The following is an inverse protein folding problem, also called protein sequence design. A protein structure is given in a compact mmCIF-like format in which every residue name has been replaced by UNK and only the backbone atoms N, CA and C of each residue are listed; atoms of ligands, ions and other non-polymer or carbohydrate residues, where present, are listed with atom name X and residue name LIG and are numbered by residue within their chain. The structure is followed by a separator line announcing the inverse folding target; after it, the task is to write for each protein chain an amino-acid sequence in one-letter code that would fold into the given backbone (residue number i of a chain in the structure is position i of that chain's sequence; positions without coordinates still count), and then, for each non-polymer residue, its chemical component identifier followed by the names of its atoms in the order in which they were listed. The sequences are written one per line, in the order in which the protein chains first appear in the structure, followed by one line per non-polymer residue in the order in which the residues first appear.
data_IF_875014663788
#
_entry.id   IF_875014663788
#
_cell.length_a   1.000
_cell.length_b   1.000
_cell.length_c   1.000
_cell.angle_alpha   90.00
_cell.angle_beta   90.00
_cell.angle_gamma   90.00
#
_symmetry.space_group_name_H-M   'P 1'
#
loop_
_entity.id
_entity.type
_entity.pdbx_description
1 polymer ?
#
# COMPACT_ATOMS: atom_id res chain seq x y z
N UNK A 1 7.55 -52.69 25.29
CA UNK A 1 8.33 -53.18 24.19
C UNK A 1 7.78 -53.61 22.73
N UNK A 2 8.04 -52.61 21.94
CA UNK A 2 8.31 -53.16 20.82
C UNK A 2 9.08 -51.78 20.10
N UNK A 3 10.36 -52.53 19.50
CA UNK A 3 10.98 -51.42 18.18
C UNK A 3 10.71 -51.29 16.90
N UNK A 4 10.47 -50.26 16.39
CA UNK A 4 10.54 -50.54 14.95
C UNK A 4 11.57 -49.10 13.94
N UNK A 5 12.73 -49.64 14.26
CA UNK A 5 13.60 -48.89 13.15
C UNK A 5 13.57 -49.09 11.88
N UNK A 6 12.97 -48.21 11.53
CA UNK A 6 13.19 -47.25 9.95
C UNK A 6 14.13 -46.33 9.55
N UNK A 7 15.26 -47.22 9.09
CA UNK A 7 16.55 -46.33 8.66
C UNK A 7 16.46 -46.70 6.83
N UNK A 8 16.24 -45.18 5.87
CA UNK A 8 16.48 -44.66 4.80
C UNK A 8 17.59 -44.34 4.66
N UNK A 9 18.16 -45.14 4.06
CA UNK A 9 19.70 -44.95 2.91
C UNK A 9 19.82 -43.56 2.19
N UNK A 10 20.80 -42.47 2.33
CA UNK A 10 21.58 -41.56 1.59
C UNK A 10 21.79 -42.10 0.54
N UNK A 11 21.45 -41.08 -0.76
CA UNK A 11 22.50 -40.95 -1.81
C UNK A 11 22.59 -39.70 -2.39
N UNK A 12 24.09 -39.73 -1.93
CA UNK A 12 24.73 -38.10 -3.02
C UNK A 12 24.96 -38.57 -3.95
N UNK A 13 24.32 -37.68 -4.93
CA UNK A 13 24.91 -37.43 -6.19
C UNK A 13 25.87 -36.54 -6.20
N UNK A 14 26.95 -36.83 -7.13
CA UNK A 14 28.38 -36.43 -7.48
C UNK A 14 28.26 -35.52 -8.72
N UNK A 15 28.94 -34.39 -8.95
CA UNK A 15 29.34 -33.96 -10.39
C UNK A 15 29.11 -33.95 -11.53
N UNK A 16 29.31 -32.86 -12.47
CA UNK A 16 30.02 -32.97 -13.66
C UNK A 16 29.52 -31.52 -14.10
N UNK A 17 30.84 -30.55 -14.35
CA UNK A 17 31.24 -29.56 -15.04
C UNK A 17 31.25 -29.94 -16.71
N UNK A 18 30.66 -28.93 -17.42
CA UNK A 18 31.16 -29.06 -18.73
C UNK A 18 31.09 -28.20 -19.61
N UNK A 19 32.27 -27.89 -19.70
CA UNK A 19 32.63 -26.72 -20.53
C UNK A 19 33.13 -27.47 -21.93
N UNK A 20 32.03 -26.75 -23.16
CA UNK A 20 32.61 -26.73 -24.76
C UNK A 20 31.97 -25.63 -24.94
N UNK A 21 32.24 -24.36 -25.82
CA UNK A 21 33.31 -24.49 -26.52
C UNK A 21 33.42 -23.25 -27.66
N UNK A 22 33.93 -22.25 -27.98
CA UNK A 22 34.94 -21.64 -29.25
C UNK A 22 33.46 -20.69 -30.64
N UNK A 23 34.08 -19.57 -30.47
CA UNK A 23 33.91 -19.25 -32.02
C UNK A 23 33.15 -18.96 -32.77
N UNK A 24 32.72 -17.62 -33.67
CA UNK A 24 33.08 -16.63 -34.25
C UNK A 24 32.21 -16.06 -34.81
N UNK A 25 32.18 -15.14 -35.00
CA UNK A 25 31.61 -13.72 -36.33
C UNK A 25 32.16 -12.47 -37.00
N UNK A 26 33.45 -12.50 -37.40
CA UNK A 26 33.87 -10.86 -37.85
C UNK A 26 32.69 -10.17 -38.70
N UNK A 27 32.03 -9.47 -38.14
CA UNK A 27 31.02 -8.77 -39.46
C UNK A 27 32.20 -7.28 -40.21
N UNK A 28 32.32 -7.93 -41.64
CA UNK A 28 33.05 -6.78 -42.48
C UNK A 28 32.65 -5.49 -42.79
N UNK A 29 32.89 -4.65 -42.55
CA UNK A 29 32.29 -3.39 -42.65
C UNK A 29 33.57 -2.72 -43.86
N UNK A 30 32.52 -3.28 -45.61
CA UNK A 30 33.22 -2.39 -46.65
C UNK A 30 33.15 -1.17 -46.78
N UNK A 31 34.28 -0.47 -47.49
CA UNK A 31 34.38 0.96 -47.47
C UNK A 31 34.38 1.57 -48.66
N UNK A 32 33.45 2.27 -48.96
CA UNK A 32 32.73 3.11 -50.41
C UNK A 32 33.66 4.66 -50.38
N UNK A 33 34.55 4.77 -50.58
CA UNK A 33 35.05 6.49 -50.92
C UNK A 33 34.02 6.60 -52.04
N UNK A 34 33.51 8.06 -51.98
CA UNK A 34 33.58 8.88 -53.32
C UNK A 34 33.22 10.15 -53.08
N UNK A 35 34.42 10.86 -53.11
CA UNK A 35 34.32 12.30 -53.89
C UNK A 35 33.61 13.26 -53.38
N UNK A 36 34.64 14.53 -53.40
CA UNK A 36 34.16 15.88 -53.13
C UNK A 36 33.90 16.78 -54.69
N UNK A 37 33.00 17.17 -54.50
CA UNK A 37 32.86 18.45 -55.26
C UNK A 37 32.55 19.89 -54.60
N UNK A 38 33.28 21.25 -54.66
CA UNK A 38 32.79 21.91 -54.20
C UNK A 38 31.88 22.98 -54.67
N UNK A 39 31.26 23.17 -53.94
CA UNK A 39 29.55 24.19 -54.49
C UNK A 39 29.97 25.75 -53.65
N UNK A 40 30.57 26.55 -54.59
CA UNK A 40 30.40 28.06 -53.63
C UNK A 40 29.12 28.22 -54.57
N UNK A 41 28.19 29.01 -53.49
CA UNK A 41 27.55 30.84 -53.65
C UNK A 41 26.52 30.75 -53.15
N UNK A 42 26.29 31.81 -52.24
CA UNK A 42 25.00 32.07 -51.73
C UNK A 42 25.61 32.88 -49.98
N UNK A 43 25.74 34.34 -50.42
CA UNK A 43 25.70 34.95 -49.44
C UNK A 43 24.48 35.30 -49.37
N UNK A 44 23.38 35.11 -48.23
CA UNK A 44 21.84 36.43 -48.29
C UNK A 44 22.39 37.15 -47.22
N UNK A 45 22.80 38.40 -47.95
CA UNK A 45 22.67 40.11 -47.18
C UNK A 45 21.06 40.11 -46.64
N UNK A 46 21.01 40.75 -45.27
CA UNK A 46 20.06 41.22 -44.79
C UNK A 46 20.27 41.17 -43.31
N UNK A 47 20.60 42.34 -43.06
CA UNK A 47 20.79 43.29 -41.16
C UNK A 47 19.60 42.38 -40.64
N UNK A 48 19.13 41.24 -40.02
CA UNK A 48 18.20 41.40 -39.13
C UNK A 48 18.45 40.90 -38.22
N UNK A 49 18.35 42.85 -37.00
CA UNK A 49 18.37 42.99 -36.09
C UNK A 49 17.97 42.12 -34.96
N UNK A 50 18.41 41.13 -34.62
CA UNK A 50 17.85 40.18 -33.21
C UNK A 50 17.51 41.15 -31.94
N UNK A 51 16.81 41.93 -31.61
CA UNK A 51 16.70 42.74 -30.62
C UNK A 51 16.18 41.30 -29.40
N UNK A 52 17.24 41.52 -28.57
CA UNK A 52 17.44 40.85 -27.19
C UNK A 52 16.42 40.87 -26.74
N UNK A 53 15.23 39.96 -26.69
CA UNK A 53 14.25 39.30 -25.46
C UNK A 53 14.93 39.93 -23.88
N UNK A 54 14.34 41.11 -23.62
CA UNK A 54 14.70 41.07 -22.24
C UNK A 54 14.12 40.01 -21.39
N UNK A 55 15.11 39.32 -20.84
CA UNK A 55 14.84 38.13 -19.73
C UNK A 55 14.25 38.35 -18.61
N UNK A 56 12.58 39.21 -18.41
CA UNK A 56 12.01 39.37 -17.53
C UNK A 56 12.22 38.65 -16.26
N UNK A 57 13.21 39.18 -15.20
CA UNK A 57 13.60 38.37 -14.21
C UNK A 57 11.96 37.57 -13.57
N UNK A 58 11.86 36.47 -13.75
CA UNK A 58 10.57 35.39 -12.99
C UNK A 58 11.30 35.97 -11.57
N UNK A 59 10.66 36.39 -11.13
CA UNK A 59 10.35 37.06 -9.59
C UNK A 59 9.82 35.41 -8.98
N UNK A 60 10.48 34.39 -8.29
CA UNK A 60 9.98 33.48 -7.57
C UNK A 60 8.69 34.13 -6.40
N UNK A 61 7.89 33.79 -6.79
CA UNK A 61 6.66 34.05 -5.43
C UNK A 61 6.62 32.90 -4.87
N UNK A 62 7.82 33.14 -3.29
CA UNK A 62 7.47 32.23 -2.55
C UNK A 62 6.50 31.91 -2.09
N UNK A 63 5.48 30.83 -2.23
CA UNK A 63 4.40 30.66 -1.18
C UNK A 63 4.56 30.72 0.15
N UNK A 64 4.57 31.11 1.46
CA UNK A 64 4.73 31.17 2.44
C UNK A 64 3.70 29.86 2.85
N UNK A 65 3.78 28.45 3.17
CA UNK A 65 2.51 27.51 4.00
C UNK A 65 2.90 28.31 4.98
N UNK A 66 2.17 28.78 6.17
CA UNK A 66 2.00 28.20 7.21
C UNK A 66 1.97 26.96 7.77
N UNK A 67 2.69 26.13 7.58
CA UNK A 67 2.60 24.68 8.68
C UNK A 67 2.06 25.05 9.87
N UNK A 68 0.86 24.85 10.21
CA UNK A 68 -0.04 25.29 11.22
C UNK A 68 -0.59 23.57 11.93
N UNK A 69 0.53 22.86 11.84
CA UNK A 69 0.29 21.37 12.92
C UNK A 69 1.60 21.28 13.32
N UNK A 70 1.03 20.95 14.26
CA UNK A 70 2.39 20.56 15.62
C UNK A 70 2.06 19.02 15.84
N UNK A 71 2.25 17.94 14.47
CA UNK A 71 2.38 16.46 14.24
C UNK A 71 3.20 15.74 15.88
N UNK A 72 2.39 15.63 16.99
CA UNK A 72 2.36 14.40 17.85
C UNK A 72 3.12 13.15 17.37
N UNK A 73 4.67 12.91 18.02
CA UNK A 73 4.69 11.77 17.11
C UNK A 73 4.26 10.60 17.61
N UNK A 74 4.10 9.66 17.19
CA UNK A 74 3.24 8.26 17.73
C UNK A 74 4.27 7.64 18.78
N UNK A 75 3.97 7.09 19.27
CA UNK A 75 4.58 6.52 20.56
C UNK A 75 5.00 4.76 19.85
N UNK A 76 6.76 4.43 20.36
CA UNK A 76 6.69 3.43 19.34
C UNK A 76 6.80 2.44 20.48
N UNK A 77 6.03 1.22 20.22
CA UNK A 77 5.35 -0.52 21.21
C UNK A 77 6.08 -0.81 20.92
N UNK A 78 6.44 -1.51 21.77
CA UNK A 78 7.63 -3.04 21.40
C UNK A 78 6.88 -4.31 22.04
N UNK A 79 7.53 -5.86 21.59
CA UNK A 79 6.14 -6.76 22.19
C UNK A 79 5.83 -7.35 23.73
N UNK A 80 6.88 -6.77 24.02
CA UNK A 80 6.27 -7.12 26.03
C UNK A 80 5.67 -5.98 26.48
N UNK A 81 5.44 -4.48 25.56
CA UNK A 81 4.34 -3.94 26.12
C UNK A 81 2.94 -4.21 25.32
N UNK A 82 3.14 -4.54 24.34
CA UNK A 82 1.94 -5.12 23.66
C UNK A 82 0.83 -6.42 24.26
N UNK A 83 2.09 -7.01 24.83
CA UNK A 83 1.86 -8.52 25.66
C UNK A 83 1.26 -8.19 27.07
N UNK A 84 1.33 -7.15 27.57
CA UNK A 84 1.01 -6.71 29.15
C UNK A 84 -0.10 -5.88 28.60
N UNK A 85 -0.88 -5.57 27.28
CA UNK A 85 -1.46 -4.54 27.21
C UNK A 85 -2.79 -5.59 26.71
N UNK A 86 -2.40 -7.09 25.95
CA UNK A 86 -3.25 -8.14 25.91
C UNK A 86 -3.69 -8.67 27.04
N UNK A 87 -2.82 -9.19 27.89
CA UNK A 87 -3.03 -9.81 29.30
C UNK A 87 -3.86 -8.71 30.20
N UNK A 88 -3.88 -7.53 30.01
CA UNK A 88 -4.71 -6.47 30.80
C UNK A 88 -5.39 -5.59 30.06
N UNK A 89 -6.35 -5.75 29.70
CA UNK A 89 -7.06 -5.31 28.99
C UNK A 89 -7.99 -3.87 29.39
N UNK A 90 -7.25 -2.64 29.08
CA UNK A 90 -8.21 -1.49 29.19
C UNK A 90 -9.09 -1.00 28.85
N UNK A 91 -10.22 -0.33 28.74
CA UNK A 91 -11.29 0.48 28.01
C UNK A 91 -10.38 1.71 27.27
N UNK A 92 -9.24 2.07 27.65
CA UNK A 92 -8.99 3.49 26.64
C UNK A 92 -8.02 3.51 25.85
N UNK A 93 -7.22 2.19 25.92
CA UNK A 93 -6.22 1.32 24.75
C UNK A 93 -6.78 0.40 23.70
N UNK A 94 -7.28 0.67 22.48
CA UNK A 94 -7.54 0.00 21.53
C UNK A 94 -6.41 -0.55 20.55
N UNK A 95 -6.20 -1.68 20.39
CA UNK A 95 -5.40 -2.52 19.54
C UNK A 95 -6.21 -2.24 17.73
N UNK A 96 -5.22 -2.13 17.05
CA UNK A 96 -5.98 -1.94 15.61
C UNK A 96 -4.37 -2.55 14.57
N UNK A 97 -5.41 -3.75 13.98
CA UNK A 97 -4.89 -4.30 12.82
C UNK A 97 -5.40 -4.13 11.67
N UNK A 98 -4.06 -3.48 10.67
CA UNK A 98 -4.27 -2.55 9.44
C UNK A 98 -4.30 -3.37 8.82
N UNK A 99 -4.12 -4.89 8.15
CA UNK A 99 -4.70 -5.95 7.61
C UNK A 99 -5.75 -5.86 6.70
N UNK A 100 -5.70 -6.74 5.58
CA UNK A 100 -6.71 -7.69 4.94
C UNK A 100 -7.50 -8.06 5.75
N UNK A 101 -8.93 -8.33 5.74
CA UNK A 101 -9.96 -9.12 6.58
C UNK A 101 -9.34 -10.42 6.71
N UNK A 102 -9.20 -11.08 4.87
CA UNK A 102 -8.71 -12.47 5.04
C UNK A 102 -7.55 -12.78 6.03
N UNK A 103 -6.33 -11.82 6.17
CA UNK A 103 -5.27 -11.98 7.27
C UNK A 103 -5.38 -12.18 8.48
N UNK A 104 -6.64 -11.12 8.51
CA UNK A 104 -7.19 -11.21 10.19
C UNK A 104 -8.04 -12.30 10.31
N UNK A 105 -8.79 -12.72 9.55
CA UNK A 105 -9.53 -14.39 9.88
C UNK A 105 -8.61 -15.50 9.92
N UNK A 106 -7.18 -15.37 9.35
CA UNK A 106 -6.41 -16.17 9.46
C UNK A 106 -5.89 -16.47 10.71
N UNK A 107 -5.54 -15.37 11.44
CA UNK A 107 -5.45 -14.99 12.82
C UNK A 107 -4.74 -13.76 13.48
N UNK A 108 -4.90 -13.22 14.25
CA UNK A 108 -4.89 -11.50 14.96
C UNK A 108 -4.71 -11.61 16.47
N UNK A 109 -3.87 -10.36 16.98
CA UNK A 109 -3.45 -10.01 18.05
C UNK A 109 -4.98 -10.19 19.12
N UNK A 110 -5.09 -11.09 19.61
CA UNK A 110 -6.36 -11.14 20.64
C UNK A 110 -6.51 -9.80 21.40
N UNK A 111 -7.92 -9.11 21.44
CA UNK A 111 -8.03 -7.73 21.34
C UNK A 111 -8.29 -6.71 20.75
N UNK A 112 -8.01 -6.82 19.46
CA UNK A 112 -7.56 -6.16 18.45
C UNK A 112 -8.48 -5.95 17.32
N UNK A 113 -9.18 -4.68 16.84
CA UNK A 113 -10.07 -4.43 15.80
C UNK A 113 -9.40 -4.39 14.30
N UNK A 114 -10.20 -5.09 13.47
CA UNK A 114 -9.65 -4.85 11.90
C UNK A 114 -9.64 -4.00 11.54
N UNK A 115 -8.85 -2.84 10.98
CA UNK A 115 -9.50 -1.78 10.19
C UNK A 115 -8.73 -1.69 8.91
N UNK A 116 -9.23 -2.50 7.43
CA UNK A 116 -7.96 -2.48 6.56
C UNK A 116 -7.52 -1.51 5.90
N UNK A 117 -6.09 -1.14 5.75
CA UNK A 117 -5.58 0.21 5.49
C UNK A 117 -5.94 0.12 3.81
N UNK A 118 -5.74 -0.85 2.70
CA UNK A 118 -5.69 -1.14 1.47
C UNK A 118 -7.52 -0.53 1.11
N UNK A 119 -7.79 -1.32 1.91
CA UNK A 119 -9.13 -1.14 1.26
C UNK A 119 -10.28 0.17 1.57
N UNK A 120 -9.85 0.62 3.22
CA UNK A 120 -10.39 1.71 3.61
C UNK A 120 -9.41 2.52 4.30
N UNK A 121 -8.08 3.41 4.30
CA UNK A 121 -7.36 4.18 4.82
C UNK A 121 -8.06 5.09 5.42
N UNK A 122 -8.90 5.53 5.17
CA UNK A 122 -9.54 6.28 5.90
C UNK A 122 -10.57 6.89 6.73
N UNK A 123 -10.88 5.00 7.07
CA UNK A 123 -12.03 4.81 7.80
C UNK A 123 -12.52 5.29 9.40
N UNK A 124 -11.29 5.57 9.92
CA UNK A 124 -11.46 6.44 10.99
C UNK A 124 -12.12 8.17 10.82
N UNK A 125 -11.77 8.63 9.71
CA UNK A 125 -12.41 9.54 9.61
C UNK A 125 -13.73 10.05 9.13
N UNK A 126 -14.38 8.84 9.05
CA UNK A 126 -15.97 8.82 8.50
C UNK A 126 -16.43 9.57 10.10
N UNK A 127 -18.16 9.47 10.24
CA UNK A 127 -19.20 9.60 11.33
C UNK A 127 -19.16 8.17 11.94
N UNK A 128 -19.43 8.18 13.34
CA UNK A 128 -19.71 7.57 14.43
C UNK A 128 -20.95 6.43 13.30
N UNK A 129 -21.95 7.17 12.76
CA UNK A 129 -22.73 5.52 12.35
C UNK A 129 -22.48 4.86 10.89
N UNK A 130 -21.82 5.80 9.97
CA UNK A 130 -21.40 5.05 8.92
C UNK A 130 -19.40 4.34 9.35
N UNK A 131 -18.89 4.40 9.98
CA UNK A 131 -18.37 3.49 10.76
C UNK A 131 -18.36 1.93 11.51
N UNK A 132 -19.44 2.66 11.99
CA UNK A 132 -20.32 0.97 12.61
C UNK A 132 -20.81 0.37 11.63
N UNK A 133 -21.58 0.72 10.56
CA UNK A 133 -21.83 0.10 9.38
C UNK A 133 -21.04 -0.43 8.71
N UNK A 134 -20.00 0.25 8.49
CA UNK A 134 -19.10 -0.85 7.50
C UNK A 134 -18.02 -1.60 7.99
N UNK A 135 -17.60 -1.61 9.49
CA UNK A 135 -16.84 -2.61 10.26
C UNK A 135 -17.74 -3.34 11.77
N UNK A 136 -19.09 -2.91 11.84
CA UNK A 136 -20.09 -3.70 12.54
C UNK A 136 -19.02 -3.37 14.17
N UNK A 137 -18.39 -2.49 14.44
CA UNK A 137 -17.53 -2.11 15.73
C UNK A 137 -17.92 -0.72 16.05
N UNK A 138 -17.91 -0.60 17.31
CA UNK A 138 -18.16 1.09 17.95
C UNK A 138 -16.69 2.03 17.29
N UNK A 139 -17.34 3.27 16.94
CA UNK A 139 -16.04 3.76 16.69
C UNK A 139 -15.51 4.15 18.11
N UNK A 140 -14.12 4.28 17.92
CA UNK A 140 -13.26 4.15 19.28
C UNK A 140 -12.79 6.08 19.29
N UNK A 141 -13.42 6.25 20.67
CA UNK A 141 -13.00 7.80 20.88
C UNK A 141 -11.95 8.62 20.31
N UNK A 142 -12.13 9.90 20.03
CA UNK A 142 -10.43 10.63 20.02
C UNK A 142 -9.39 10.24 20.82
N UNK A 143 -9.87 10.45 22.06
CA UNK A 143 -9.18 10.46 23.51
C UNK A 143 -8.63 9.39 23.84
N UNK A 144 -9.47 8.12 23.41
CA UNK A 144 -8.56 6.84 23.08
C UNK A 144 -7.33 6.88 22.53
N UNK A 145 -6.62 5.81 23.40
CA UNK A 145 -4.73 5.30 22.50
C UNK A 145 -5.07 4.36 21.71
N UNK A 146 -4.87 4.74 20.70
CA UNK A 146 -4.86 3.94 19.16
C UNK A 146 -3.53 3.40 18.83
N UNK A 147 -3.59 2.15 19.36
CA UNK A 147 -2.10 1.39 18.75
C UNK A 147 -2.46 0.79 17.34
N UNK A 148 -1.01 1.02 16.30
CA UNK A 148 -1.44 0.39 15.03
C UNK A 148 -0.65 -0.76 14.78
N UNK A 149 -0.72 -1.45 14.46
CA UNK A 149 0.50 -2.53 13.80
C UNK A 149 -0.50 -3.64 12.31
N UNK A 150 0.44 -3.75 11.72
CA UNK A 150 0.35 -4.89 10.12
C UNK A 150 0.93 -6.32 10.51
N UNK A 151 1.15 -6.20 9.20
CA UNK A 151 2.69 -7.65 8.81
C UNK A 151 3.99 -7.85 9.06
N UNK A 152 4.52 -6.42 9.12
CA UNK A 152 6.07 -5.68 9.17
C UNK A 152 5.98 -4.47 9.59
N UNK A 153 4.66 -3.62 9.79
CA UNK A 153 5.08 -2.03 10.32
C UNK A 153 4.66 -0.84 9.47
N UNK A 154 5.15 -1.53 8.09
CA UNK A 154 4.97 -0.22 7.24
C UNK A 154 3.75 -0.37 6.55
N UNK A 155 2.56 -0.56 6.82
CA UNK A 155 1.04 -0.68 6.64
C UNK A 155 0.65 0.69 7.62
N UNK A 156 0.98 -0.10 8.96
CA UNK A 156 0.25 0.44 10.74
C UNK A 156 1.50 2.00 10.72
N UNK A 157 2.19 2.18 10.03
CA UNK A 157 2.85 3.97 9.99
C UNK A 157 2.40 4.78 9.53
N UNK A 158 2.01 4.23 8.11
CA UNK A 158 0.82 4.92 7.51
C UNK A 158 -0.68 5.10 7.91
N UNK A 159 -1.16 3.95 8.22
CA UNK A 159 -2.43 4.23 8.85
C UNK A 159 -2.53 5.34 10.46
N UNK A 160 -1.38 5.61 11.18
CA UNK A 160 -1.24 6.11 12.32
C UNK A 160 -0.93 7.34 12.10
N UNK A 161 -0.53 8.00 11.01
CA UNK A 161 -0.64 9.45 10.24
C UNK A 161 -2.06 9.85 10.09
N UNK A 162 -2.23 8.51 9.11
CA UNK A 162 -4.14 9.14 8.74
C UNK A 162 -4.94 9.30 10.07
N UNK A 163 -4.55 8.34 10.79
CA UNK A 163 -4.98 8.79 12.52
C UNK A 163 -5.18 10.03 12.76
N UNK A 164 -3.51 10.40 12.35
CA UNK A 164 -3.20 11.84 13.70
C UNK A 164 -3.97 12.90 12.22
N UNK A 165 -4.07 12.56 11.41
CA UNK A 165 -4.89 13.69 10.60
C UNK A 165 -6.50 13.56 11.08
N UNK A 166 -7.13 12.48 11.25
CA UNK A 166 -8.28 12.36 11.93
C UNK A 166 -8.51 12.84 12.70
N UNK A 167 -8.13 13.44 13.88
CA UNK A 167 -8.00 13.84 15.42
C UNK A 167 -7.62 13.10 16.50
N UNK A 168 -6.70 11.96 16.04
CA UNK A 168 -6.30 11.23 17.25
C UNK A 168 -5.33 11.43 17.61
N UNK A 169 -4.75 11.88 18.91
CA UNK A 169 -3.62 12.70 19.81
C UNK A 169 -3.61 11.64 19.75
N UNK A 170 -3.51 10.56 20.53
CA UNK A 170 -2.97 9.66 21.36
C UNK A 170 -2.86 8.32 20.58
N UNK A 171 -2.00 8.30 19.84
CA UNK A 171 -1.27 7.60 19.16
C UNK A 171 -0.07 6.56 19.11
N UNK A 172 -0.21 5.62 19.07
CA UNK A 172 0.80 4.38 19.45
C UNK A 172 1.31 3.34 17.82
N UNK A 173 2.19 2.94 17.51
CA UNK A 173 2.84 2.15 16.50
C UNK A 173 3.29 1.31 17.03
N UNK A 174 3.34 -0.42 16.40
CA UNK A 174 3.60 -1.44 17.17
C UNK A 174 4.67 -2.05 15.64
N UNK A 175 5.98 -1.53 15.55
CA UNK A 175 6.64 -1.53 14.71
C UNK A 175 6.98 -3.41 14.50
N UNK A 176 7.31 -4.25 14.85
CA UNK A 176 7.48 -5.59 15.13
C UNK A 176 6.37 -6.01 14.63
N UNK A 177 5.25 -5.31 15.03
CA UNK A 177 3.89 -5.81 13.91
C UNK A 177 3.39 -7.79 14.11
N UNK A 178 2.56 -8.04 13.00
CA UNK A 178 2.31 -9.43 13.31
C UNK A 178 3.65 -10.80 13.21
N UNK A 179 4.53 -10.32 12.44
CA UNK A 179 5.46 -11.18 12.85
C UNK A 179 5.89 -11.26 13.51
N UNK A 180 6.56 -10.17 14.29
CA UNK A 180 7.59 -9.92 15.52
C UNK A 180 6.54 -10.68 16.73
N UNK A 181 5.35 -10.64 16.68
CA UNK A 181 4.29 -11.39 17.70
C UNK A 181 4.11 -12.90 17.65
N UNK A 182 3.89 -12.95 16.37
CA UNK A 182 4.22 -14.79 16.13
C UNK A 182 5.61 -15.42 15.72
N UNK A 183 6.47 -14.69 15.65
CA UNK A 183 7.77 -15.25 16.28
C UNK A 183 8.38 -15.38 17.72
N UNK A 184 7.35 -14.20 18.39
CA UNK A 184 7.82 -14.57 19.66
C UNK A 184 6.65 -15.91 20.48
N UNK A 185 6.27 -16.46 19.48
CA UNK A 185 5.34 -17.78 20.41
C UNK A 185 4.36 -17.12 20.90
N UNK A 186 3.33 -15.92 20.57
CA UNK A 186 2.63 -15.48 21.32
C UNK A 186 1.10 -15.60 21.06
N UNK A 187 0.09 -15.99 22.16
CA UNK A 187 -1.55 -16.56 21.45
C UNK A 187 -2.05 -15.52 20.59
N UNK A 188 -2.58 -16.16 19.53
CA UNK A 188 -3.23 -15.68 18.26
C UNK A 188 -4.37 -16.31 18.42
N UNK A 189 -5.15 -15.10 17.92
CA UNK A 189 -6.78 -15.36 18.25
C UNK A 189 -7.48 -15.67 16.76
N UNK A 190 -8.32 -16.19 16.11
CA UNK A 190 -9.01 -16.56 14.81
C UNK A 190 -10.48 -15.75 15.11
N UNK A 191 -11.20 -14.95 14.34
CA UNK A 191 -12.48 -14.87 14.67
C UNK A 191 -13.19 -15.81 14.90
N UNK A 192 -13.96 -16.27 15.79
CA UNK A 192 -15.28 -16.94 15.70
C UNK A 192 -15.66 -17.19 14.84
N UNK A 193 -15.88 -18.30 14.17
CA UNK A 193 -17.00 -18.62 12.80
C UNK A 193 -18.54 -18.18 13.11
N UNK A 194 -18.70 -16.93 12.65
CA UNK A 194 -20.06 -16.84 12.75
C UNK A 194 -21.02 -17.72 12.00
N UNK A 195 -21.65 -18.30 12.57
CA UNK A 195 -23.16 -19.44 11.77
C UNK A 195 -23.14 -18.77 10.44
N UNK A 196 -23.02 -19.23 9.49
CA UNK A 196 -22.92 -18.55 7.67
C UNK A 196 -24.65 -18.22 7.29
N UNK A 197 -24.42 -17.01 7.99
CA UNK A 197 -25.84 -16.75 7.42
C UNK A 197 -26.20 -15.20 8.06
N UNK A 198 -25.29 -14.17 7.33
CA UNK A 198 -25.81 -12.87 6.79
C UNK A 198 -24.28 -12.61 6.07
N UNK A 199 -24.35 -12.97 4.98
CA UNK A 199 -23.50 -12.22 3.75
C UNK A 199 -24.44 -11.57 2.90
N UNK A 200 -24.53 -9.94 3.38
CA UNK A 200 -25.14 -9.14 2.14
C UNK A 200 -24.58 -9.65 1.26
N UNK A 201 -25.62 -9.24 -0.06
CA UNK A 201 -24.87 -9.71 -1.11
C UNK A 201 -23.84 -8.62 -1.96
N UNK A 202 -22.96 -9.33 -2.36
CA UNK A 202 -22.06 -8.23 -3.33
C UNK A 202 -23.03 -7.82 -3.80
N UNK A 203 -23.23 -5.81 -4.00
CA UNK A 203 -23.61 -5.06 -5.20
C UNK A 203 -22.45 -6.21 -6.41
N UNK A 204 -23.32 -6.36 -7.13
CA UNK A 204 -22.83 -7.22 -8.32
C UNK A 204 -22.97 -5.91 -9.44
N UNK A 205 -22.25 -5.30 -9.84
CA UNK A 205 -22.43 -3.95 -10.88
C UNK A 205 -23.40 -4.87 -12.02
N UNK A 206 -24.62 -4.43 -11.90
CA UNK A 206 -25.31 -4.40 -13.20
C UNK A 206 -24.84 -3.57 -14.48
N UNK A 207 -24.28 -4.01 -15.58
CA UNK A 207 -23.65 -3.55 -16.70
C UNK A 207 -25.30 -2.52 -17.08
N UNK A 208 -25.09 -1.61 -17.88
CA UNK A 208 -25.76 -0.73 -18.64
C UNK A 208 -26.13 -1.26 -19.83
N UNK A 209 -27.57 -2.74 -19.67
CA UNK A 209 -28.08 -2.58 -21.09
C UNK A 209 -28.54 -1.62 -22.05
N UNK A 210 -28.00 -1.94 -22.96
CA UNK A 210 -28.89 -0.73 -24.02
C UNK A 210 -30.26 -1.15 -24.12
N UNK A 211 -31.19 0.14 -23.86
CA UNK A 211 -32.25 0.42 -24.03
C UNK A 211 -32.67 0.96 -25.23
N UNK A 212 -33.31 -0.08 -26.39
CA UNK A 212 -33.52 0.93 -27.62
C UNK A 212 -34.47 1.97 -28.28
N UNK A 213 -33.97 2.71 -29.54
CA UNK A 213 -35.23 3.87 -29.90
C UNK A 213 -36.84 3.50 -29.60
N UNK A 214 -37.26 4.20 -29.00
CA UNK A 214 -38.71 4.35 -29.23
C UNK A 214 -38.88 5.81 -29.74
N UNK A 215 -39.36 5.97 -31.03
CA UNK A 215 -39.91 7.48 -32.12
C UNK A 215 -41.45 7.16 -31.61
N UNK A 216 -41.90 8.28 -30.75
CA UNK A 216 -43.33 8.81 -30.23
C UNK A 216 -43.67 10.58 -31.05
N UNK A 217 -44.29 9.65 -32.25
CA UNK A 217 -45.52 10.99 -32.82
C UNK A 217 -45.52 11.58 -32.08
N UNK A 218 -45.28 13.54 -32.27
CA UNK A 218 -45.98 14.59 -31.86
C UNK A 218 -46.83 15.24 -32.41
N UNK A 219 -48.13 14.45 -32.94
CA UNK A 219 -48.72 15.49 -33.78
C UNK A 219 -49.33 16.44 -32.60
N UNK A 220 -49.46 17.54 -34.07
CA UNK A 220 -50.16 19.00 -33.57
C UNK A 220 -51.03 19.50 -33.58
N UNK A 221 -52.07 19.81 -32.87
CA UNK A 221 -53.24 20.32 -33.34
C UNK A 221 -53.28 21.60 -32.87
#
# INVERSE_FOLDING_TARGET
MLSASFAVRRLARSTAIKRVGTLTSVNQFSVLTARSVPFQLGQPSASRVWAPVTQSSIIPLTRAYSVISSDVPAKIYEHGAIKTLVEKPSAKVTLIDVREPSEFAAGHIPTAINLPFKSAPGALGLDAESFEDAFNVAKPDTDAELIFYCEAGVRSSAAEKLAGLAGYENRGNYSGSFKDWVANGSPVETPKAVDEAEVPPKAEADAPTKVETESADFKKD
#
